data_IF_383456247331
#
_entry.id   IF_383456247331
#
_cell.length_a   1.000
_cell.length_b   1.000
_cell.length_c   1.000
_cell.angle_alpha   90.00
_cell.angle_beta   90.00
_cell.angle_gamma   90.00
#
_symmetry.space_group_name_H-M   'P 1'
#
loop_
_entity.id
_entity.type
_entity.pdbx_description
1 polymer ?
#
# COMPACT_ATOMS: atom_id res chain seq x y z
N UNK A 1 9.07 -28.20 10.79
CA UNK A 1 10.20 -27.00 10.41
C UNK A 1 9.35 -25.77 9.75
N UNK A 2 8.43 -24.89 10.13
CA UNK A 2 8.07 -24.07 9.36
C UNK A 2 9.25 -23.08 9.01
N UNK A 3 9.31 -22.78 7.34
CA UNK A 3 9.78 -21.69 6.63
C UNK A 3 9.25 -20.44 7.35
N UNK A 4 10.60 -20.19 7.82
CA UNK A 4 9.84 -18.67 8.46
C UNK A 4 9.88 -18.24 7.04
N UNK A 5 8.81 -17.21 6.69
CA UNK A 5 7.98 -16.65 5.91
C UNK A 5 9.23 -15.51 5.36
N UNK A 6 9.89 -15.04 4.13
CA UNK A 6 10.73 -14.05 3.94
C UNK A 6 10.27 -12.69 4.07
N UNK A 7 11.44 -12.31 4.61
CA UNK A 7 11.07 -10.73 5.00
C UNK A 7 10.70 -10.26 4.08
N UNK A 8 9.83 -9.38 4.37
CA UNK A 8 9.20 -8.56 3.36
C UNK A 8 10.19 -7.58 2.15
N UNK A 9 11.41 -6.83 2.72
CA UNK A 9 12.04 -6.20 2.07
C UNK A 9 13.37 -7.09 1.80
N UNK A 10 13.71 -8.22 2.04
CA UNK A 10 14.21 -9.52 0.78
C UNK A 10 12.93 -9.79 -0.24
N UNK A 11 11.84 -10.23 0.05
CA UNK A 11 10.96 -10.73 -1.23
C UNK A 11 11.32 -9.17 -2.10
N UNK A 12 11.02 -7.91 -1.92
CA UNK A 12 10.91 -6.68 -2.60
C UNK A 12 12.42 -6.90 -3.47
N UNK A 13 13.55 -6.94 -2.46
CA UNK A 13 14.58 -6.58 -3.30
C UNK A 13 15.09 -7.89 -4.23
N UNK A 14 14.40 -9.41 -3.89
CA UNK A 14 14.23 -10.21 -4.99
C UNK A 14 13.81 -10.11 -6.27
N UNK A 15 12.59 -9.31 -6.00
CA UNK A 15 11.75 -8.97 -7.15
C UNK A 15 12.93 -8.18 -8.05
N UNK A 16 13.14 -7.08 -7.50
CA UNK A 16 13.73 -5.73 -8.21
C UNK A 16 15.08 -6.44 -8.91
N UNK A 17 15.39 -7.58 -8.40
CA UNK A 17 16.79 -8.32 -8.97
C UNK A 17 16.48 -9.16 -10.15
N UNK A 18 15.40 -9.57 -10.09
CA UNK A 18 14.77 -10.38 -10.76
C UNK A 18 14.29 -9.54 -12.37
N UNK A 19 13.67 -8.35 -11.81
CA UNK A 19 13.33 -7.40 -12.79
C UNK A 19 14.56 -6.80 -13.65
N UNK A 20 15.76 -6.56 -13.09
CA UNK A 20 16.80 -5.90 -14.00
C UNK A 20 17.56 -7.31 -14.41
N UNK A 21 17.48 -8.78 -13.98
CA UNK A 21 17.46 -9.80 -14.90
C UNK A 21 16.87 -10.17 -15.95
N UNK A 22 15.60 -9.80 -16.25
CA UNK A 22 14.85 -10.06 -17.35
C UNK A 22 14.83 -9.05 -18.12
N UNK A 23 15.41 -7.46 -18.05
CA UNK A 23 15.52 -7.06 -18.63
C UNK A 23 16.92 -6.95 -20.06
N UNK A 24 17.84 -7.78 -18.90
CA UNK A 24 19.33 -8.40 -19.78
C UNK A 24 19.02 -9.49 -20.73
N UNK A 25 17.82 -9.76 -20.73
CA UNK A 25 17.58 -11.51 -21.25
C UNK A 25 18.36 -12.35 -20.41
N UNK A 26 19.09 -12.43 -19.70
CA UNK A 26 19.61 -13.84 -18.97
C UNK A 26 18.76 -14.76 -18.22
N UNK A 27 19.09 -16.38 -18.75
CA UNK A 27 18.13 -17.32 -17.61
C UNK A 27 19.32 -17.08 -16.25
N UNK A 28 18.11 -17.55 -15.52
CA UNK A 28 19.01 -18.20 -14.13
C UNK A 28 19.92 -18.78 -14.01
N UNK A 29 20.39 -19.27 -14.73
CA UNK A 29 21.46 -20.33 -15.30
C UNK A 29 23.07 -19.16 -15.48
N UNK A 30 22.92 -18.22 -16.76
CA UNK A 30 23.86 -17.25 -16.98
C UNK A 30 24.33 -16.23 -16.21
N UNK A 31 22.83 -15.77 -15.48
CA UNK A 31 23.02 -14.85 -14.42
C UNK A 31 23.69 -15.43 -13.00
N UNK A 32 23.49 -16.68 -12.64
CA UNK A 32 24.16 -17.34 -11.54
C UNK A 32 25.58 -16.88 -12.14
N UNK A 33 26.11 -17.97 -13.33
CA UNK A 33 27.42 -17.50 -13.01
C UNK A 33 28.20 -16.49 -13.59
N UNK A 34 27.71 -15.19 -14.04
CA UNK A 34 28.26 -14.10 -14.36
C UNK A 34 28.19 -14.03 -12.57
N UNK A 35 27.67 -13.75 -12.01
CA UNK A 35 27.47 -13.10 -10.75
C UNK A 35 28.24 -14.12 -9.32
N UNK A 36 29.03 -15.13 -10.19
CA UNK A 36 29.99 -16.15 -9.45
C UNK A 36 28.89 -16.94 -8.06
N UNK A 37 27.79 -16.95 -8.10
CA UNK A 37 27.01 -17.27 -7.58
C UNK A 37 27.37 -19.23 -7.98
N UNK A 38 26.91 -20.31 -6.71
CA UNK A 38 26.91 -21.70 -6.96
C UNK A 38 25.76 -22.49 -8.04
N UNK A 39 24.94 -21.63 -8.80
CA UNK A 39 24.28 -21.87 -9.80
C UNK A 39 22.69 -21.49 -10.04
N UNK A 40 21.90 -21.88 -10.81
CA UNK A 40 20.79 -21.21 -10.49
C UNK A 40 19.81 -21.55 -9.70
N UNK A 41 20.07 -22.37 -8.76
CA UNK A 41 19.35 -22.56 -7.94
C UNK A 41 19.21 -21.45 -6.57
N UNK A 42 20.76 -20.99 -6.36
CA UNK A 42 21.22 -20.19 -5.57
C UNK A 42 20.69 -18.68 -5.53
N UNK A 43 20.77 -18.41 -7.21
CA UNK A 43 19.70 -16.87 -7.70
C UNK A 43 18.68 -16.89 -7.54
N UNK A 44 17.72 -18.73 -7.80
CA UNK A 44 16.52 -18.53 -7.84
C UNK A 44 15.78 -18.09 -6.29
N UNK A 45 16.67 -18.80 -5.44
CA UNK A 45 16.62 -18.37 -3.82
C UNK A 45 16.87 -16.91 -3.57
N UNK A 46 17.29 -16.34 -3.86
CA UNK A 46 17.50 -14.83 -4.06
C UNK A 46 16.16 -14.16 -4.37
N UNK A 47 15.96 -14.16 -5.81
CA UNK A 47 15.09 -13.96 -6.74
C UNK A 47 13.78 -13.51 -5.78
N UNK A 48 13.29 -14.86 -4.86
CA UNK A 48 12.48 -15.50 -4.38
C UNK A 48 12.45 -14.97 -2.57
N UNK A 49 12.89 -14.11 -2.47
CA UNK A 49 13.89 -13.22 -0.97
C UNK A 49 13.78 -14.43 0.21
N UNK A 50 14.44 -15.88 -0.46
CA UNK A 50 14.79 -17.09 0.31
C UNK A 50 16.08 -17.13 1.16
N UNK A 51 16.95 -16.01 0.05
CA UNK A 51 18.05 -15.97 0.60
C UNK A 51 18.81 -14.43 0.79
N UNK A 52 19.38 -14.52 1.87
CA UNK A 52 20.41 -13.24 2.02
C UNK A 52 21.17 -12.55 1.18
N UNK A 53 20.88 -11.55 0.78
CA UNK A 53 22.06 -10.45 -0.33
C UNK A 53 22.70 -9.81 0.59
N UNK A 54 24.28 -9.84 0.63
CA UNK A 54 24.78 -8.17 1.29
C UNK A 54 24.49 -7.11 0.47
N UNK A 55 24.44 -6.18 1.63
CA UNK A 55 24.34 -4.88 0.42
C UNK A 55 25.79 -4.39 -0.49
N UNK A 56 26.50 -4.98 0.06
CA UNK A 56 27.80 -5.06 -0.62
C UNK A 56 27.97 -5.75 -1.79
N UNK A 57 27.23 -7.33 -1.90
CA UNK A 57 26.90 -8.23 -3.31
C UNK A 57 25.99 -7.19 -4.06
N UNK A 58 24.85 -6.20 -4.06
CA UNK A 58 24.30 -5.88 -4.58
C UNK A 58 24.55 -5.08 -6.01
N UNK A 59 26.37 -4.52 -5.88
CA UNK A 59 27.01 -4.42 -6.51
C UNK A 59 27.23 -4.82 -7.71
N UNK A 60 27.71 -6.28 -7.72
CA UNK A 60 28.40 -7.19 -8.99
C UNK A 60 26.07 -7.26 -10.09
N UNK A 61 25.43 -7.44 -9.19
CA UNK A 61 24.37 -7.28 -9.63
C UNK A 61 24.06 -5.87 -10.70
N UNK A 62 24.13 -4.72 -10.18
CA UNK A 62 24.48 -3.58 -10.97
C UNK A 62 25.17 -3.37 -12.22
N UNK A 63 26.13 -3.77 -11.94
CA UNK A 63 27.49 -4.34 -13.00
C UNK A 63 27.33 -5.13 -13.68
N UNK A 64 26.63 -6.46 -13.66
CA UNK A 64 26.17 -7.41 -14.32
C UNK A 64 24.64 -6.73 -15.27
N UNK A 65 23.70 -6.46 -14.59
CA UNK A 65 22.70 -6.34 -15.29
C UNK A 65 22.85 -4.82 -15.66
N UNK A 66 23.86 -4.24 -15.84
CA UNK A 66 23.77 -2.96 -16.75
C UNK A 66 23.10 -1.41 -16.27
N UNK A 67 22.66 -1.64 -14.82
CA UNK A 67 21.55 -0.42 -13.84
C UNK A 67 22.86 0.42 -13.49
N UNK A 68 22.61 1.73 -14.70
CA UNK A 68 23.29 3.13 -14.43
C UNK A 68 22.08 3.86 -13.96
N UNK A 69 21.03 3.75 -13.84
CA UNK A 69 20.52 4.76 -12.76
C UNK A 69 21.04 4.68 -11.54
N UNK A 70 21.01 6.11 -11.37
CA UNK A 70 21.86 5.96 -9.62
C UNK A 70 20.76 6.69 -8.49
N UNK A 71 19.86 6.89 -9.25
CA UNK A 71 18.51 6.87 -7.73
C UNK A 71 18.08 5.52 -7.40
N UNK A 72 17.78 4.55 -8.94
CA UNK A 72 17.71 3.40 -8.42
C UNK A 72 18.58 2.18 -8.12
N UNK A 73 19.72 2.34 -7.93
CA UNK A 73 20.82 2.19 -7.48
C UNK A 73 20.90 2.09 -6.41
N UNK A 74 20.42 3.34 -5.57
CA UNK A 74 20.45 4.34 -4.52
C UNK A 74 19.38 3.12 -3.15
N UNK A 75 18.22 3.40 -4.04
CA UNK A 75 17.44 2.85 -3.40
C UNK A 75 17.53 1.03 -3.21
N UNK A 76 18.23 0.37 -4.05
CA UNK A 76 18.01 -1.12 -4.16
C UNK A 76 18.85 -1.02 -3.25
N UNK A 77 19.91 -0.45 -3.31
CA UNK A 77 21.18 -0.62 -1.70
C UNK A 77 20.40 -0.24 -0.30
N UNK A 78 19.28 0.70 0.00
CA UNK A 78 19.03 0.45 1.21
C UNK A 78 17.64 -0.17 1.59
N UNK A 79 16.81 -1.02 0.22
CA UNK A 79 16.64 -1.76 0.58
C UNK A 79 16.67 -3.56 0.57
N UNK A 80 18.27 -3.44 0.21
CA UNK A 80 19.32 -4.20 0.75
C UNK A 80 19.64 -4.52 2.41
N UNK A 81 19.78 -3.23 2.53
CA UNK A 81 20.59 -2.94 3.69
C UNK A 81 19.17 -3.55 4.73
N UNK A 82 17.93 -3.01 4.62
CA UNK A 82 17.07 -3.28 5.53
C UNK A 82 16.50 -4.81 5.32
N UNK A 83 16.50 -5.82 3.71
CA UNK A 83 16.63 -6.78 4.21
C UNK A 83 17.24 -7.33 5.06
N UNK A 84 18.51 -7.43 5.27
CA UNK A 84 19.93 -8.08 6.44
C UNK A 84 19.34 -7.45 7.52
N UNK A 85 18.99 -6.13 8.11
CA UNK A 85 19.23 -5.93 9.00
C UNK A 85 17.96 -6.45 10.10
N UNK A 86 16.60 -6.70 9.11
CA UNK A 86 15.35 -7.14 9.73
C UNK A 86 14.96 -6.30 10.19
N UNK A 87 15.26 -4.85 10.26
CA UNK A 87 14.53 -3.66 11.27
C UNK A 87 13.38 -3.57 10.49
N UNK A 88 12.44 -3.65 11.31
CA UNK A 88 11.28 -3.08 10.98
C UNK A 88 10.88 -1.56 11.10
N UNK A 89 10.10 -1.41 10.77
CA UNK A 89 9.52 0.38 10.60
C UNK A 89 9.68 0.58 11.80
N UNK A 90 9.97 2.03 12.86
CA UNK A 90 9.42 2.29 13.71
C UNK A 90 8.28 2.35 14.25
N UNK A 91 7.10 2.99 13.50
CA UNK A 91 5.80 2.73 13.23
C UNK A 91 5.72 1.41 13.73
N UNK A 92 6.13 0.18 13.02
CA UNK A 92 5.71 -0.93 13.25
C UNK A 92 6.44 -1.29 14.76
N UNK A 93 7.51 -1.15 15.16
CA UNK A 93 8.23 -1.69 16.57
C UNK A 93 7.36 -1.13 17.68
N UNK A 94 7.04 0.10 17.67
CA UNK A 94 6.29 0.82 18.59
C UNK A 94 4.68 0.47 18.77
N UNK A 95 4.01 -0.25 18.00
CA UNK A 95 2.79 -0.39 17.62
C UNK A 95 2.10 -1.64 17.42
N UNK A 96 3.47 -3.03 17.58
CA UNK A 96 3.79 -4.40 17.89
C UNK A 96 2.25 -5.14 17.72
N UNK A 97 2.08 -4.83 19.03
CA UNK A 97 0.91 -5.45 20.46
C UNK A 97 0.02 -4.94 19.72
N UNK A 98 -0.33 -4.17 19.17
CA UNK A 98 -1.52 -3.51 18.44
C UNK A 98 -1.79 -4.19 16.45
N UNK A 99 -0.50 -4.76 16.18
CA UNK A 99 -0.91 -5.03 14.32
C UNK A 99 -1.11 -6.90 14.67
N UNK A 100 -2.19 -6.66 14.58
CA UNK A 100 -2.49 -8.37 13.52
C UNK A 100 -1.29 -8.84 12.33
N UNK A 101 -1.12 -10.08 12.48
CA UNK A 101 0.37 -10.44 12.18
C UNK A 101 -0.01 -9.78 10.42
N UNK A 102 -1.50 -10.32 9.25
CA UNK A 102 -1.61 -10.45 8.72
C UNK A 102 -1.41 -8.76 8.25
N UNK A 103 -2.03 -7.92 8.78
CA UNK A 103 -1.51 -6.55 8.93
C UNK A 103 -0.02 -5.46 8.83
N UNK A 104 0.31 -6.39 9.09
CA UNK A 104 2.13 -6.03 9.27
C UNK A 104 2.95 -5.54 8.16
N UNK A 105 2.73 -6.38 7.04
CA UNK A 105 3.26 -6.28 5.91
C UNK A 105 2.81 -4.99 5.16
N UNK A 106 1.63 -4.96 5.44
CA UNK A 106 0.93 -3.51 4.46
C UNK A 106 1.48 -2.64 5.35
N UNK A 107 1.54 -2.25 7.08
CA UNK A 107 2.00 -1.00 7.80
C UNK A 107 3.51 -0.71 6.78
N UNK A 108 4.25 -1.96 6.89
CA UNK A 108 5.57 -1.26 6.65
C UNK A 108 5.51 -1.24 4.85
N UNK A 109 4.90 -1.60 3.92
CA UNK A 109 4.68 -1.17 2.17
C UNK A 109 4.47 0.32 2.14
N UNK A 110 3.06 0.83 3.32
CA UNK A 110 2.23 2.19 2.70
C UNK A 110 3.81 3.27 3.54
N UNK A 111 4.69 2.73 4.47
CA UNK A 111 5.46 3.59 4.78
C UNK A 111 6.78 3.97 3.65
N UNK A 112 7.18 2.86 2.93
CA UNK A 112 7.84 2.60 1.71
C UNK A 112 7.57 3.06 0.50
N UNK A 113 5.78 3.58 0.28
CA UNK A 113 5.28 3.43 -1.05
C UNK A 113 5.55 5.29 -1.28
N UNK A 114 5.82 5.57 -2.24
CA UNK A 114 5.62 6.85 -2.82
C UNK A 114 4.25 7.44 -3.15
N UNK A 115 3.68 6.50 -3.43
CA UNK A 115 1.76 6.76 -4.38
C UNK A 115 1.03 5.68 -3.84
N UNK A 116 -0.32 6.24 -3.21
CA UNK A 116 -0.88 5.08 -3.55
C UNK A 116 -2.02 5.21 -4.17
N UNK A 117 -2.57 4.04 -5.01
CA UNK A 117 -4.27 4.58 -5.62
C UNK A 117 -4.98 3.41 -4.88
N UNK A 118 -6.08 3.54 -4.72
CA UNK A 118 -7.19 3.55 -3.86
C UNK A 118 -8.27 3.23 -4.08
N UNK A 119 -9.09 2.11 -4.45
CA UNK A 119 -10.52 2.00 -4.74
C UNK A 119 -11.03 1.72 -3.31
N UNK A 120 -12.01 2.00 -2.42
CA UNK A 120 -12.58 1.76 -1.68
C UNK A 120 -14.35 2.12 -1.65
N UNK A 121 -14.89 1.21 -0.68
CA UNK A 121 -16.16 1.01 -0.74
C UNK A 121 -16.97 2.20 0.82
N UNK A 122 -15.42 2.21 2.26
CA UNK A 122 -15.30 2.84 2.99
C UNK A 122 -14.36 3.90 2.95
N UNK A 123 -14.51 4.88 3.46
CA UNK A 123 -13.40 5.60 3.73
C UNK A 123 -12.03 5.05 4.23
N UNK A 124 -11.03 4.91 3.58
CA UNK A 124 -9.50 4.48 3.46
C UNK A 124 -9.45 5.05 4.78
N UNK A 125 -8.35 4.03 5.62
CA UNK A 125 -7.52 4.31 6.86
C UNK A 125 -6.81 5.40 6.78
N UNK A 126 -5.92 6.03 6.10
CA UNK A 126 -5.40 7.48 5.76
C UNK A 126 -6.07 8.72 5.60
N UNK A 127 -7.40 8.23 5.68
CA UNK A 127 -8.74 9.55 5.50
C UNK A 127 -9.44 9.60 6.49
N UNK A 128 -9.54 8.64 7.34
CA UNK A 128 -10.24 8.84 8.93
C UNK A 128 -10.12 9.30 9.54
N UNK A 129 -10.96 10.36 10.26
CA UNK A 129 -11.04 10.40 11.21
C UNK A 129 -11.04 9.73 12.47
N UNK A 130 -10.44 10.20 13.60
CA UNK A 130 -10.43 9.33 14.75
C UNK A 130 -11.74 8.89 15.40
N UNK A 131 -12.62 9.07 15.41
CA UNK A 131 -13.63 9.00 15.71
C UNK A 131 -14.63 7.82 14.35
N UNK A 132 -14.08 8.22 13.15
CA UNK A 132 -14.72 7.21 12.40
C UNK A 132 -14.22 6.05 12.15
N UNK A 133 -12.92 6.19 12.24
CA UNK A 133 -11.68 5.03 12.36
C UNK A 133 -12.34 4.19 13.83
N UNK A 134 -12.57 4.73 15.05
CA UNK A 134 -12.98 3.78 15.96
C UNK A 134 -13.97 3.38 16.03
N UNK A 135 -15.19 3.97 15.11
CA UNK A 135 -16.68 3.16 14.66
C UNK A 135 -16.46 2.08 13.86
N UNK A 136 -15.66 1.83 13.22
CA UNK A 136 -15.11 0.86 12.33
C UNK A 136 -14.48 -0.16 12.96
N UNK A 137 -13.63 0.22 13.38
CA UNK A 137 -12.76 -0.78 14.50
C UNK A 137 -13.46 -1.73 15.08
N UNK A 138 -14.37 -0.57 16.06
CA UNK A 138 -15.26 -1.70 17.43
C UNK A 138 -16.65 -2.19 16.56
N UNK A 139 -17.18 -2.15 15.30
CA UNK A 139 -18.10 -3.13 14.40
C UNK A 139 -17.01 -4.30 14.00
N UNK A 140 -15.91 -3.75 13.64
CA UNK A 140 -15.08 -5.19 13.26
C UNK A 140 -15.47 -6.46 14.01
N UNK A 141 -15.57 -6.28 15.47
CA UNK A 141 -16.14 -7.93 15.82
C UNK A 141 -15.20 -8.92 16.11
N UNK A 142 -13.66 -8.21 16.02
CA UNK A 142 -12.32 -9.27 16.11
C UNK A 142 -12.10 -8.76 17.06
N UNK A 143 -11.98 -7.68 18.00
CA UNK A 143 -11.59 -7.29 19.34
C UNK A 143 -12.36 -7.61 20.82
N UNK A 144 -11.56 -8.13 21.59
CA UNK A 144 -11.99 -8.99 22.70
C UNK A 144 -11.68 -7.58 23.90
N UNK A 145 -10.93 -6.75 23.83
CA UNK A 145 -10.48 -5.92 24.60
C UNK A 145 -10.69 -4.45 24.38
N UNK A 146 -11.39 -3.22 24.82
CA UNK A 146 -11.22 -2.10 24.77
C UNK A 146 -9.62 -0.94 24.46
N UNK A 147 -9.28 -2.04 25.27
CA UNK A 147 -7.29 -1.08 24.89
C UNK A 147 -7.03 -1.83 23.56
N UNK A 148 -7.38 -3.14 23.03
CA UNK A 148 -6.87 -3.48 21.54
C UNK A 148 -7.25 -2.10 20.59
N UNK A 149 -9.11 -1.71 20.59
CA UNK A 149 -9.33 -0.67 19.69
C UNK A 149 -8.34 0.31 19.88
N UNK A 150 -8.13 0.75 20.67
CA UNK A 150 -8.07 1.74 21.38
C UNK A 150 -6.22 1.74 20.89
N UNK A 151 -5.67 1.10 21.14
CA UNK A 151 -4.35 0.92 20.29
C UNK A 151 -4.25 0.78 18.46
N UNK A 152 -5.53 -0.32 18.15
CA UNK A 152 -5.44 0.19 16.89
C UNK A 152 -6.03 1.76 15.75
N UNK A 153 -6.39 2.22 17.26
CA UNK A 153 -6.97 3.51 16.47
C UNK A 153 -5.66 4.94 16.60
N UNK A 154 -4.61 4.38 17.42
CA UNK A 154 -3.65 5.02 17.75
C UNK A 154 -2.68 4.34 16.51
N UNK A 155 -2.36 3.92 16.32
CA UNK A 155 -1.86 2.92 15.12
C UNK A 155 -2.45 4.02 13.88
N UNK A 156 -3.29 4.01 13.66
CA UNK A 156 -4.29 4.36 12.43
C UNK A 156 -3.79 5.79 12.55
N UNK A 157 -4.02 6.56 13.15
CA UNK A 157 -3.33 7.91 13.48
C UNK A 157 -1.92 8.25 13.32
N UNK A 158 -1.32 7.34 13.46
CA UNK A 158 0.16 7.26 13.13
C UNK A 158 0.68 7.57 11.99
N UNK A 159 -0.05 5.82 11.17
CA UNK A 159 0.50 5.98 10.10
C UNK A 159 0.01 7.06 9.71
N UNK A 160 -1.50 8.05 9.42
CA UNK A 160 -1.31 9.39 8.80
C UNK A 160 -0.58 10.17 9.34
N UNK A 161 0.40 10.26 10.13
CA UNK A 161 1.29 11.53 10.38
C UNK A 161 1.95 10.72 9.95
N UNK A 162 3.26 9.67 9.41
CA UNK A 162 4.21 9.28 9.08
C UNK A 162 3.71 9.32 7.48
N UNK A 163 3.05 9.23 6.87
CA UNK A 163 3.30 8.56 5.36
C UNK A 163 2.71 10.40 5.10
N UNK A 164 2.17 11.61 5.78
CA UNK A 164 1.77 12.92 5.09
C UNK A 164 2.81 13.25 5.44
N UNK A 165 3.34 13.45 6.90
CA UNK A 165 4.66 14.28 7.43
C UNK A 165 5.84 14.02 7.04
N UNK A 166 6.46 13.20 6.05
CA UNK A 166 7.67 12.99 6.00
C UNK A 166 7.77 14.23 4.68
N UNK A 167 9.56 14.08 4.35
CA UNK A 167 10.05 14.84 3.66
C UNK A 167 9.53 15.34 2.13
N UNK A 168 8.86 13.95 1.84
CA UNK A 168 8.47 13.06 0.44
C UNK A 168 6.95 12.68 0.82
N UNK A 169 5.91 13.17 0.92
CA UNK A 169 4.63 12.61 1.16
C UNK A 169 4.62 11.79 0.01
N UNK A 170 3.38 10.91 1.31
CA UNK A 170 2.64 9.80 0.15
C UNK A 170 1.77 10.37 -0.98
N UNK A 171 1.82 10.71 -2.11
CA UNK A 171 0.55 10.66 -3.19
C UNK A 171 0.00 9.66 -3.06
N UNK A 172 -1.56 10.62 -2.68
CA UNK A 172 -2.34 9.68 -2.17
C UNK A 172 -4.01 9.61 -3.55
N UNK A 173 -4.29 8.90 -4.34
CA UNK A 173 -5.09 8.90 -5.19
C UNK A 173 -6.37 8.00 -4.85
N UNK A 174 -7.33 8.41 -4.55
CA UNK A 174 -8.65 7.54 -3.90
C UNK A 174 -9.64 7.72 -4.82
N UNK A 175 -10.32 6.78 -5.18
CA UNK A 175 -11.37 6.80 -5.89
C UNK A 175 -12.63 5.78 -4.66
N UNK A 176 -13.54 6.82 -4.37
CA UNK A 176 -14.32 6.24 -3.11
C UNK A 176 -15.83 5.84 -4.14
N UNK A 177 -15.86 5.07 -3.81
CA UNK A 177 -17.41 4.14 -4.15
C UNK A 177 -17.95 5.25 -3.32
N UNK A 178 -19.57 5.66 -3.83
CA UNK A 178 -20.37 6.40 -3.26
C UNK A 178 -21.25 5.77 -2.04
N UNK A 179 -21.18 4.70 -1.55
CA UNK A 179 -21.44 4.11 -0.62
C UNK A 179 -20.59 4.81 0.77
N UNK A 180 -19.63 4.69 0.40
CA UNK A 180 -18.59 5.44 1.68
C UNK A 180 -19.20 6.72 1.78
N UNK A 181 -19.67 7.30 1.32
CA UNK A 181 -20.81 9.02 2.30
C UNK A 181 -22.15 8.66 2.48
N UNK A 182 -22.66 7.29 2.14
CA UNK A 182 -24.11 6.94 2.21
C UNK A 182 -24.27 6.11 3.57
N UNK A 183 -23.19 5.37 3.33
CA UNK A 183 -23.10 4.34 5.11
C UNK A 183 -22.62 5.18 6.28
N UNK A 184 -23.83 5.03 7.12
CA UNK A 184 -23.98 5.43 8.41
C UNK A 184 -22.58 4.96 9.65
N UNK A 185 -21.31 5.33 9.44
CA UNK A 185 -20.78 5.04 10.12
C UNK A 185 -20.73 5.68 11.47
N UNK A 186 -20.83 5.22 12.33
CA UNK A 186 -20.37 5.92 14.13
C UNK A 186 -21.79 7.27 13.94
N UNK A 187 -22.72 6.95 13.26
CA UNK A 187 -23.79 8.03 13.69
C UNK A 187 -23.29 9.59 12.61
N UNK A 188 -24.54 10.15 12.82
CA UNK A 188 -25.09 11.17 11.72
C UNK A 188 -23.61 12.70 12.27
N UNK A 189 -23.13 12.39 13.18
CA UNK A 189 -21.94 13.82 13.69
C UNK A 189 -20.52 13.37 13.67
N UNK A 190 -20.31 11.76 13.88
CA UNK A 190 -19.06 11.08 13.06
C UNK A 190 -19.20 11.33 12.01
N UNK A 191 -20.33 11.17 10.62
CA UNK A 191 -20.17 11.21 9.21
C UNK A 191 -20.15 12.55 8.89
N UNK A 192 -20.75 13.38 9.49
CA UNK A 192 -20.07 14.86 8.93
C UNK A 192 -19.62 15.33 9.09
N UNK A 193 -18.32 15.04 10.33
CA UNK A 193 -17.00 15.35 10.38
C UNK A 193 -16.19 14.78 9.58
N UNK A 194 -16.80 13.57 9.25
CA UNK A 194 -15.89 12.18 8.59
C UNK A 194 -15.79 13.33 6.79
N UNK A 195 -17.03 13.53 6.57
CA UNK A 195 -17.32 14.46 5.24
C UNK A 195 -16.71 15.63 5.38
N UNK A 196 -16.86 16.40 5.98
CA UNK A 196 -15.85 17.90 5.98
C UNK A 196 -13.89 17.60 6.39
N UNK A 197 -13.91 16.41 7.06
CA UNK A 197 -12.28 16.03 6.88
C UNK A 197 -12.07 15.96 5.46
N UNK A 198 -13.04 15.01 4.61
CA UNK A 198 -12.13 14.67 3.40
C UNK A 198 -12.33 15.83 1.96
N UNK A 199 -13.35 16.68 2.27
CA UNK A 199 -13.18 17.92 1.88
C UNK A 199 -11.84 18.99 2.29
N UNK A 200 -11.97 19.36 3.37
CA UNK A 200 -10.15 19.54 3.77
C UNK A 200 -9.11 19.11 3.68
N UNK A 201 -8.33 18.00 3.25
CA UNK A 201 -8.03 17.41 3.19
C UNK A 201 -7.34 17.47 1.82
N UNK A 202 -8.75 17.05 0.95
CA UNK A 202 -8.75 17.21 -0.39
C UNK A 202 -8.49 19.04 -1.26
N UNK A 203 -8.30 20.01 -0.53
CA UNK A 203 -8.63 21.13 -0.49
C UNK A 203 -6.80 21.74 0.28
N UNK A 204 -6.49 20.94 1.27
CA UNK A 204 -5.16 21.86 1.52
C UNK A 204 -3.88 20.89 1.56
N UNK A 205 -4.36 19.29 0.99
CA UNK A 205 -3.23 18.97 0.72
C UNK A 205 -2.87 18.50 -0.82
N UNK A 206 -2.06 19.03 -1.69
CA UNK A 206 -1.79 18.72 -3.44
C UNK A 206 -1.72 17.82 -3.28
N UNK A 207 -0.87 16.69 -2.75
CA UNK A 207 -0.73 14.89 -2.46
C UNK A 207 -2.04 14.67 -2.80
N UNK A 208 -2.68 14.41 -2.11
CA UNK A 208 -4.22 13.74 -2.26
C UNK A 208 -5.34 14.27 -2.95
N UNK A 209 -5.51 12.97 -3.90
CA UNK A 209 -6.69 13.40 -4.56
C UNK A 209 -8.25 12.37 -4.05
N UNK A 210 -9.57 13.17 -3.85
CA UNK A 210 -10.29 11.95 -3.67
C UNK A 210 -10.94 12.31 -4.89
N UNK A 211 -11.78 11.19 -5.64
CA UNK A 211 -12.77 11.32 -6.44
C UNK A 211 -14.09 10.42 -6.41
N UNK A 212 -15.27 10.71 -6.32
CA UNK A 212 -16.20 9.50 -6.24
C UNK A 212 -16.89 9.33 -7.18
N UNK A 213 -16.47 7.89 -7.19
CA UNK A 213 -17.17 6.79 -8.41
C UNK A 213 -19.06 6.81 -7.72
N UNK A 214 -20.03 7.71 -8.70
CA UNK A 214 -21.28 7.71 -8.35
C UNK A 214 -22.24 6.03 -8.80
N UNK A 215 -23.40 6.53 -7.81
CA UNK A 215 -24.15 4.34 -8.70
C UNK A 215 -24.45 4.86 -9.82
N UNK A 216 -24.74 6.04 -10.39
CA UNK A 216 -25.41 6.18 -11.47
C UNK A 216 -24.38 5.09 -12.57
N UNK A 217 -23.05 5.22 -12.45
CA UNK A 217 -22.28 4.43 -13.26
C UNK A 217 -22.60 2.97 -13.32
N UNK A 218 -22.94 2.43 -12.41
CA UNK A 218 -23.23 1.23 -12.75
C UNK A 218 -22.08 0.21 -12.48
N UNK A 219 -21.99 -0.97 -13.45
CA UNK A 219 -20.97 -1.81 -13.16
C UNK A 219 -19.56 -1.67 -13.35
N UNK A 220 -19.22 -1.34 -12.42
CA UNK A 220 -18.12 -0.94 -12.98
C UNK A 220 -16.73 -2.44 -12.11
N UNK A 221 -15.22 -1.55 -12.45
CA UNK A 221 -13.51 -2.56 -12.29
C UNK A 221 -13.76 -2.71 -10.84
N UNK A 222 -14.59 -2.01 -10.06
CA UNK A 222 -14.09 -2.56 -8.55
C UNK A 222 -15.48 -3.40 -7.53
N UNK A 223 -16.29 -3.58 -9.27
CA UNK A 223 -17.28 -4.48 -7.82
C UNK A 223 -16.70 -6.02 -6.95
N UNK A 224 -15.58 -6.35 -7.34
CA UNK A 224 -14.79 -7.33 -6.72
C UNK A 224 -14.86 -7.21 -5.32
N UNK A 225 -14.48 -5.92 -5.19
CA UNK A 225 -14.36 -5.08 -3.65
C UNK A 225 -12.55 -4.26 -3.56
N UNK A 226 -12.48 -4.12 -2.20
CA UNK A 226 -11.69 -3.02 -2.36
C UNK A 226 -9.98 -3.48 -2.68
N UNK A 227 -9.43 -2.70 -3.04
CA UNK A 227 -8.07 -2.90 -3.24
C UNK A 227 -7.16 -1.07 -3.18
N UNK A 228 -5.69 -1.89 -2.83
CA UNK A 228 -5.10 -0.39 -2.75
C UNK A 228 -3.48 -0.70 -3.88
N UNK A 229 -3.17 -0.11 -4.90
CA UNK A 229 -1.98 0.24 -5.76
C UNK A 229 -0.78 0.70 -5.18
N UNK A 230 0.03 0.05 -4.37
CA UNK A 230 1.46 0.67 -3.70
C UNK A 230 2.74 0.58 -4.77
N UNK A 231 2.77 2.06 -5.02
CA UNK A 231 4.31 2.17 -5.63
C UNK A 231 5.07 2.54 -5.32
N UNK A 232 6.81 2.27 -5.50
CA UNK A 232 7.46 2.50 -4.92
C UNK A 232 8.79 3.15 -5.96
N UNK A 233 9.95 3.40 -4.88
CA UNK A 233 11.34 4.49 -5.21
C UNK A 233 11.70 3.09 -6.63
N UNK A 234 11.78 1.76 -6.28
CA UNK A 234 11.99 0.92 -6.87
C UNK A 234 11.50 -0.72 -6.55
N UNK A 235 11.27 -1.01 -8.00
CA UNK A 235 10.48 -2.85 -7.95
C UNK A 235 9.20 -2.35 -8.34
N UNK A 236 8.58 -3.25 -8.86
CA UNK A 236 7.01 -3.41 -9.00
C UNK A 236 5.89 -3.01 -8.04
N UNK A 237 5.41 -2.05 -8.67
CA UNK A 237 3.93 -2.12 -7.77
C UNK A 237 3.91 -2.77 -6.83
N UNK A 238 2.42 -2.90 -5.88
CA UNK A 238 2.28 -4.31 -5.23
C UNK A 238 0.43 -3.69 -5.24
N UNK A 239 -0.36 -5.07 -5.37
CA UNK A 239 -1.61 -5.03 -5.26
C UNK A 239 -1.80 -5.65 -4.13
N UNK A 240 -2.48 -4.84 -3.14
CA UNK A 240 -3.26 -5.35 -1.50
C UNK A 240 -5.20 -5.29 -1.84
N UNK A 241 -5.03 -6.34 -1.29
CA UNK A 241 -6.55 -6.77 -0.85
C UNK A 241 -6.42 -7.21 0.61
N UNK A 242 -7.34 -6.73 1.32
CA UNK A 242 -7.79 -7.19 2.60
C UNK A 242 -9.01 -7.25 2.84
N UNK A 243 -9.04 -8.50 3.28
CA UNK A 243 -9.77 -9.62 3.68
C UNK A 243 -10.12 -9.56 5.41
N UNK A 244 -11.36 -10.18 5.40
CA UNK A 244 -11.41 -9.63 7.32
C UNK A 244 -10.26 -10.85 8.11
N UNK A 245 -9.63 -11.63 7.61
CA UNK A 245 -8.38 -12.24 8.13
C UNK A 245 -7.25 -12.50 7.85
N UNK A 246 -7.25 -11.47 6.42
CA UNK A 246 -6.09 -12.31 5.77
C UNK A 246 -5.64 -10.84 4.62
N UNK A 247 -4.46 -10.17 4.45
CA UNK A 247 -3.73 -9.65 3.19
C UNK A 247 -3.59 -10.59 2.41
N UNK A 248 -3.80 -10.20 0.94
CA UNK A 248 -3.38 -10.50 -0.28
C UNK A 248 -2.42 -9.41 -0.85
N UNK A 249 -1.13 -10.03 -1.26
CA UNK A 249 -0.16 -9.02 -1.76
C UNK A 249 0.41 -9.21 -3.19
N UNK A 250 -0.33 -8.88 -3.95
CA UNK A 250 0.27 -9.43 -5.60
C UNK A 250 1.26 -8.32 -6.11
N UNK A 251 1.92 -9.13 -6.50
CA UNK A 251 3.24 -8.64 -7.28
C UNK A 251 3.76 -9.35 -8.50
N UNK A 252 3.00 -10.05 -9.07
CA UNK A 252 3.14 -10.84 -10.54
C UNK A 252 2.74 -10.11 -11.36
N UNK A 253 3.27 -9.85 -12.61
CA UNK A 253 2.95 -9.06 -13.46
C UNK A 253 1.93 -8.95 -14.10
N UNK A 254 0.71 -10.56 -13.96
CA UNK A 254 -0.39 -10.61 -14.93
C UNK A 254 -1.45 -10.09 -13.76
N UNK A 255 -1.25 -10.58 -12.51
CA UNK A 255 -2.45 -9.71 -11.41
C UNK A 255 -2.03 -7.86 -11.36
N UNK A 256 -0.74 -7.68 -11.34
CA UNK A 256 -0.76 -5.66 -11.38
C UNK A 256 -1.40 -5.43 -12.53
N UNK A 257 -1.26 -6.04 -13.86
CA UNK A 257 -1.82 -5.26 -14.90
C UNK A 257 -3.34 -4.83 -14.87
N UNK A 258 -3.90 -6.31 -14.35
CA UNK A 258 -5.29 -6.36 -13.95
C UNK A 258 -5.95 -4.99 -13.30
N UNK A 259 -4.95 -5.18 -12.10
CA UNK A 259 -5.07 -4.08 -11.26
C UNK A 259 -5.01 -2.74 -11.26
N UNK A 260 -4.10 -2.05 -12.06
CA UNK A 260 -3.67 -0.99 -12.65
C UNK A 260 -4.87 -0.48 -13.96
N UNK A 261 -5.09 -1.37 -14.35
CA UNK A 261 -5.91 -1.22 -15.61
C UNK A 261 -7.39 -0.54 -14.88
N UNK A 262 -7.80 -1.81 -13.99
CA UNK A 262 -9.02 -1.80 -13.07
C UNK A 262 -9.32 -0.36 -12.55
N UNK A 263 -7.85 0.22 -11.71
CA UNK A 263 -7.62 1.55 -11.38
C UNK A 263 -7.72 2.77 -12.69
N UNK A 264 -7.63 2.67 -13.42
CA UNK A 264 -7.54 3.41 -14.53
C UNK A 264 -8.90 3.81 -15.33
N UNK A 265 -9.61 2.57 -15.30
CA UNK A 265 -11.18 2.53 -15.70
C UNK A 265 -12.04 3.22 -14.43
N UNK A 266 -11.82 2.79 -12.96
CA UNK A 266 -12.46 3.35 -11.92
C UNK A 266 -12.22 4.87 -11.85
N UNK A 267 -10.83 5.26 -12.29
CA UNK A 267 -10.71 6.99 -12.05
C UNK A 267 -10.83 7.96 -13.34
N UNK A 268 -11.13 6.76 -14.47
CA UNK A 268 -11.82 7.57 -15.58
C UNK A 268 -13.46 8.02 -15.44
N UNK A 269 -14.14 6.69 -14.85
CA UNK A 269 -15.89 6.68 -14.36
C UNK A 269 -16.25 7.68 -13.63
N UNK A 270 -15.24 7.65 -11.76
CA UNK A 270 -15.60 8.46 -11.35
C UNK A 270 -15.60 9.73 -11.78
N UNK A 271 -16.13 10.61 -10.81
CA UNK A 271 -16.82 11.86 -11.08
C UNK A 271 -15.09 13.02 -10.72
N UNK A 272 -14.81 13.92 -11.64
CA UNK A 272 -13.35 14.72 -10.90
C UNK A 272 -13.52 14.88 -9.50
N UNK A 273 -12.15 15.60 -9.13
CA UNK A 273 -11.94 16.02 -7.85
C UNK A 273 -12.91 17.34 -7.55
N UNK A 274 -13.03 18.45 -8.66
CA UNK A 274 -14.27 18.98 -8.12
C UNK A 274 -15.45 19.02 -7.93
N UNK A 275 -15.89 17.45 -8.85
CA UNK A 275 -17.39 17.63 -8.77
C UNK A 275 -18.06 16.47 -7.63
N UNK A 276 -16.13 16.23 -6.99
CA UNK A 276 -16.44 14.73 -6.27
C UNK A 276 -16.54 15.93 -4.75
N UNK A 277 -15.88 16.93 -4.63
CA UNK A 277 -15.79 17.28 -3.55
C UNK A 277 -17.53 18.25 -3.56
N UNK A 278 -17.97 18.54 -4.64
CA UNK A 278 -19.65 18.86 -4.62
C UNK A 278 -20.71 18.00 -4.36
N UNK A 279 -20.76 16.83 -4.67
CA UNK A 279 -21.58 15.59 -4.05
C UNK A 279 -21.14 15.46 -2.48
N UNK A 280 -19.70 15.34 -2.11
CA UNK A 280 -19.11 15.47 -1.02
C UNK A 280 -20.25 16.43 0.16
N UNK A 281 -20.27 17.53 -0.12
CA UNK A 281 -21.20 18.52 0.21
C UNK A 281 -22.29 18.65 0.35
N UNK A 282 -22.77 18.15 -0.74
CA UNK A 282 -24.41 18.09 -1.03
C UNK A 282 -24.96 16.28 -0.42
N UNK A 283 -24.13 15.52 -0.33
CA UNK A 283 -24.63 14.63 1.07
C UNK A 283 -23.87 15.01 2.29
N UNK A 284 -23.23 15.90 2.94
CA UNK A 284 -23.30 16.94 4.14
C UNK A 284 -24.72 17.32 4.43
N UNK A 285 -25.00 17.93 3.69
CA UNK A 285 -26.41 18.72 3.64
C UNK A 285 -27.59 18.22 3.92
N UNK A 286 -27.48 17.19 2.86
CA UNK A 286 -28.98 16.55 2.43
C UNK A 286 -29.61 15.14 3.55
N UNK A 287 -27.87 14.46 4.32
CA UNK A 287 -28.47 13.18 4.89
C UNK A 287 -27.62 13.59 6.84
N UNK A 288 -26.68 14.90 7.15
CA UNK A 288 -26.04 14.53 7.83
C UNK A 288 -26.07 16.42 8.56
N UNK A 289 -27.12 16.94 7.87
CA UNK A 289 -27.10 18.78 8.99
C UNK A 289 -27.37 18.34 9.87
#
# INVERSE_FOLDING_TARGET
MTEAQPNLHRRRLGLELRSLRKVTGFSLAEAAEQLDLPGAPSLSRIENGKQRVPPTSVLAFFEIYGLKDEQRRHHIRELAKLANTGKRSNLFDQYRHAIPDFFADYVQLEEMALKSETFASVVPGLLQTEEYARAIIENGRAWRHQREINNFVELRMARQRTVFNRENPLQLWCVLDEAALLRRVGGDSVMKAQLEHLLAVSEEFKHVDVQVLPFDQGSHAGVDGDFHLLHFAAGPPVAVVEEMTTSLYLEEDGHLARYESGFDHLRTEALNVRASRDLIRTAIKERYS
#
